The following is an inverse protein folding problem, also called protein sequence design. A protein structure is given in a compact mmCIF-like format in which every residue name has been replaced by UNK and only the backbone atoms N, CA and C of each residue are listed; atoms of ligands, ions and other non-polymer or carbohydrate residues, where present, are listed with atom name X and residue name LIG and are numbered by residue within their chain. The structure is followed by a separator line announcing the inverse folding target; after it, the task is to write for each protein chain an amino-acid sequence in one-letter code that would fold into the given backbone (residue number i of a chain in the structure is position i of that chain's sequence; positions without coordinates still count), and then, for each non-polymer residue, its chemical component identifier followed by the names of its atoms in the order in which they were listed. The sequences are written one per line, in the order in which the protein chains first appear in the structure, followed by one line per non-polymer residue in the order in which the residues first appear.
data_IF_707178059150
#
_entry.id   IF_707178059150
#
_cell.length_a   1.000
_cell.length_b   1.000
_cell.length_c   1.000
_cell.angle_alpha   90.00
_cell.angle_beta   90.00
_cell.angle_gamma   90.00
#
_symmetry.space_group_name_H-M   'P 1'
#
loop_
_entity.id
_entity.type
_entity.pdbx_description
1 polymer ?
#
# COMPACT_ATOMS: atom_id res chain seq x y z
N UNK A 1 30.16 -1.76 9.55
CA UNK A 1 28.66 -1.75 9.92
C UNK A 1 28.30 -3.11 9.46
N UNK A 2 27.91 -3.44 10.78
CA UNK A 2 26.85 -4.62 10.37
C UNK A 2 25.58 -4.00 9.84
N UNK A 3 25.29 -4.44 8.39
CA UNK A 3 23.49 -4.29 8.33
C UNK A 3 22.45 -5.55 9.42
N UNK A 4 21.91 -4.49 9.41
CA UNK A 4 20.77 -4.97 10.54
C UNK A 4 19.50 -5.58 9.67
N UNK A 5 19.47 -6.83 8.86
CA UNK A 5 18.78 -7.43 8.96
C UNK A 5 17.00 -7.57 9.27
N UNK A 6 16.60 -7.17 9.34
CA UNK A 6 14.66 -7.60 10.25
C UNK A 6 14.53 -8.70 9.78
N UNK A 7 14.82 -9.95 11.26
CA UNK A 7 14.35 -10.84 11.06
C UNK A 7 12.71 -10.96 11.53
N UNK A 8 12.18 -11.31 10.38
CA UNK A 8 10.49 -11.69 10.75
C UNK A 8 10.71 -12.80 11.43
N UNK A 9 10.10 -12.69 12.85
CA UNK A 9 9.94 -13.51 13.89
C UNK A 9 8.69 -14.06 13.96
N UNK A 10 7.58 -13.68 13.06
CA UNK A 10 6.12 -14.47 12.91
C UNK A 10 5.28 -13.17 11.85
N UNK A 11 4.60 -14.39 10.91
CA UNK A 11 3.55 -13.57 9.79
C UNK A 11 2.11 -13.77 10.72
N UNK A 12 1.42 -13.50 10.52
CA UNK A 12 -0.12 -13.49 10.73
C UNK A 12 -0.69 -13.17 9.43
N UNK A 13 -2.28 -13.78 8.82
CA UNK A 13 -2.94 -13.81 7.85
C UNK A 13 -4.29 -12.77 8.59
N UNK A 14 -3.86 -12.14 7.88
CA UNK A 14 -5.50 -10.82 8.71
C UNK A 14 -6.30 -10.45 6.60
N UNK A 15 -7.68 -10.70 7.16
CA UNK A 15 -8.61 -9.94 6.56
C UNK A 15 -8.55 -8.25 6.16
N UNK A 16 -8.46 -8.01 4.88
CA UNK A 16 -8.43 -6.87 4.62
C UNK A 16 -9.23 -6.18 3.44
N UNK A 17 -9.68 -4.56 4.28
CA UNK A 17 -10.39 -4.04 3.17
C UNK A 17 -9.52 -3.43 2.10
N UNK A 18 -10.15 -3.78 0.88
CA UNK A 18 -9.22 -3.34 -0.56
C UNK A 18 -9.90 -2.09 -1.12
N UNK A 19 -9.25 -0.82 -1.05
CA UNK A 19 -9.99 0.09 -1.65
C UNK A 19 -9.41 0.89 -3.03
N UNK A 20 -9.81 0.61 -4.19
CA UNK A 20 -9.07 1.74 -5.08
C UNK A 20 -9.60 3.00 -4.90
N UNK A 21 -8.55 4.22 -5.24
CA UNK A 21 -8.41 5.36 -5.58
C UNK A 21 -7.95 6.07 -6.55
N UNK A 22 -8.62 6.64 -7.25
CA UNK A 22 -7.93 7.89 -8.16
C UNK A 22 -7.08 9.23 -7.52
N UNK A 23 -6.13 9.46 -7.18
CA UNK A 23 -5.31 10.49 -6.75
C UNK A 23 -4.66 11.13 -7.93
N UNK A 24 -4.24 12.65 -7.45
CA UNK A 24 -3.40 13.69 -8.32
C UNK A 24 -4.76 14.57 -8.91
N UNK A 25 -4.06 15.94 -9.07
CA UNK A 25 -4.57 16.90 -9.76
C UNK A 25 -4.46 17.10 -11.18
N UNK A 26 -3.88 16.61 -11.63
CA UNK A 26 -4.04 16.26 -13.33
C UNK A 26 -3.01 17.57 -13.46
N UNK A 27 -2.33 17.89 -12.93
CA UNK A 27 -1.13 18.93 -13.43
C UNK A 27 0.28 18.18 -13.41
N UNK A 28 1.35 18.74 -14.32
CA UNK A 28 2.81 17.61 -14.38
C UNK A 28 3.55 17.41 -13.01
N UNK A 29 3.63 18.16 -12.05
CA UNK A 29 3.90 18.01 -10.63
C UNK A 29 2.85 17.24 -10.09
N UNK A 30 2.03 16.99 -10.29
CA UNK A 30 0.71 16.03 -9.68
C UNK A 30 -0.19 15.49 -11.05
N UNK A 31 0.58 14.70 -11.47
CA UNK A 31 -0.40 13.23 -12.09
C UNK A 31 -1.38 12.78 -11.53
N UNK A 32 -2.31 12.51 -12.39
CA UNK A 32 -3.46 11.24 -11.89
C UNK A 32 -2.84 9.94 -12.01
N UNK A 33 -2.95 9.40 -11.13
CA UNK A 33 -2.49 8.01 -10.50
C UNK A 33 -3.85 7.10 -9.96
N UNK A 34 -3.49 5.89 -10.47
CA UNK A 34 -5.00 5.03 -9.33
C UNK A 34 -3.87 3.68 -8.49
N UNK A 35 -4.38 4.48 -7.35
CA UNK A 35 -3.65 3.16 -6.22
C UNK A 35 -4.43 2.24 -5.58
N UNK A 36 -3.72 1.77 -4.92
CA UNK A 36 -5.04 0.78 -3.95
C UNK A 36 -4.66 1.09 -2.40
N UNK A 37 -5.28 1.28 -1.81
CA UNK A 37 -4.77 0.87 -0.23
C UNK A 37 -5.73 -0.28 0.28
N UNK A 38 -4.78 -0.66 1.40
CA UNK A 38 -5.38 -2.07 2.41
C UNK A 38 -5.57 -1.54 3.43
N UNK A 39 -7.04 -1.65 4.43
CA UNK A 39 -7.19 -1.39 5.32
C UNK A 39 -7.77 -2.28 6.98
N UNK A 40 -7.43 -2.52 7.81
CA UNK A 40 -7.88 -3.39 8.22
C UNK A 40 -9.40 -3.31 8.74
N UNK A 41 -10.10 -3.89 9.24
CA UNK A 41 -11.34 -4.15 9.29
C UNK A 41 -11.53 -3.09 10.73
N UNK A 42 -10.71 -2.55 11.39
CA UNK A 42 -11.28 -1.71 12.23
C UNK A 42 -10.63 0.01 11.55
N UNK A 43 -10.36 0.05 10.47
CA UNK A 43 -10.33 1.23 9.87
C UNK A 43 -8.70 2.23 10.32
N UNK A 44 -7.46 0.81 9.72
CA UNK A 44 -6.39 1.38 9.88
C UNK A 44 -5.75 1.06 8.67
N UNK A 45 -5.37 1.74 8.10
CA UNK A 45 -4.33 1.64 6.46
C UNK A 45 -3.13 1.14 7.02
N UNK A 46 -3.10 0.08 6.69
CA UNK A 46 -1.52 -0.93 6.37
C UNK A 46 -1.09 -0.92 5.26
N UNK A 47 -1.00 -0.37 4.29
CA UNK A 47 -0.49 -0.21 2.72
C UNK A 47 -1.11 0.54 1.79
N UNK A 48 -0.58 1.01 1.29
CA UNK A 48 -0.86 1.75 -0.21
C UNK A 48 -0.13 1.45 -1.29
N UNK A 49 -0.39 0.78 -3.15
CA UNK A 49 0.44 0.27 -3.87
C UNK A 49 -0.44 0.99 -4.95
N UNK A 50 0.58 1.59 -6.40
CA UNK A 50 0.16 1.45 -7.46
C UNK A 50 -0.54 0.65 -8.08
N UNK A 51 -1.60 1.00 -8.76
CA UNK A 51 -2.42 -0.55 -9.11
C UNK A 51 -1.72 -0.91 -10.25
N UNK A 52 -0.95 -0.38 -10.82
CA UNK A 52 0.34 -1.47 -11.85
C UNK A 52 1.17 -2.08 -10.99
N UNK A 53 1.39 -2.24 -10.00
CA UNK A 53 2.30 -2.71 -9.04
C UNK A 53 1.78 -3.88 -8.49
N UNK A 54 0.46 -4.16 -8.53
CA UNK A 54 -0.27 -5.89 -7.44
C UNK A 54 0.28 -6.81 -8.63
N UNK A 55 0.45 -7.15 -9.71
CA UNK A 55 0.66 -7.68 -10.36
C UNK A 55 1.65 -8.07 -11.15
N UNK A 56 2.92 -7.22 -10.33
CA UNK A 56 4.40 -7.89 -10.85
C UNK A 56 5.06 -8.80 -9.66
#
# INVERSE_FOLDING_TARGET
MNEFEPVVERAELQQVIRVEHVIGKGTVDSPVRKVVQFWTTDGIMIGEKGINELNK
#
